data_IF_405969324366
#
_entry.id   IF_405969324366
#
_cell.length_a   1.000
_cell.length_b   1.000
_cell.length_c   1.000
_cell.angle_alpha   90.00
_cell.angle_beta   90.00
_cell.angle_gamma   90.00
#
_symmetry.space_group_name_H-M   'P 1'
#
loop_
_entity.id
_entity.type
_entity.pdbx_description
1 polymer ?
#
# COMPACT_ATOMS: atom_id res chain seq x y z
N UNK A 1 23.19 -1.30 17.13
CA UNK A 1 23.25 -1.02 15.68
C UNK A 1 21.49 0.13 15.85
N UNK A 2 22.50 1.15 14.69
CA UNK A 2 21.18 2.19 14.80
C UNK A 2 20.20 2.00 13.86
N UNK A 3 18.91 1.80 14.57
CA UNK A 3 17.21 1.67 13.87
C UNK A 3 17.95 2.66 12.50
N UNK A 4 17.76 2.16 11.64
CA UNK A 4 17.15 2.94 10.47
C UNK A 4 16.51 3.32 10.27
N UNK A 5 15.11 3.86 10.47
CA UNK A 5 14.26 3.96 10.46
C UNK A 5 14.20 5.33 8.94
N UNK A 6 13.90 4.32 7.82
CA UNK A 6 13.14 5.01 6.80
C UNK A 6 12.49 6.24 6.79
N UNK A 7 13.10 7.59 7.64
CA UNK A 7 12.15 8.81 8.17
C UNK A 7 11.52 9.19 6.30
N UNK A 8 10.20 9.42 6.65
CA UNK A 8 9.79 10.66 5.96
C UNK A 8 10.56 11.55 5.48
N UNK A 9 10.43 11.98 4.18
CA UNK A 9 10.93 13.33 3.60
C UNK A 9 10.38 14.74 4.22
N UNK A 10 10.35 15.81 3.40
CA UNK A 10 9.82 17.21 4.25
C UNK A 10 8.72 16.82 3.61
N UNK A 11 7.78 16.45 2.22
CA UNK A 11 6.98 16.54 1.58
C UNK A 11 6.16 15.69 2.61
N UNK A 12 6.73 14.34 2.78
CA UNK A 12 5.87 13.27 3.49
C UNK A 12 5.24 13.59 4.54
N UNK A 13 6.12 14.53 5.51
CA UNK A 13 6.04 15.16 6.72
C UNK A 13 4.77 16.44 6.44
N UNK A 14 5.15 17.41 5.32
CA UNK A 14 4.13 18.29 5.26
C UNK A 14 2.78 17.59 4.86
N UNK A 15 2.48 16.73 4.38
CA UNK A 15 1.52 16.10 3.64
C UNK A 15 0.89 15.29 4.58
N UNK A 16 1.51 14.40 5.75
CA UNK A 16 0.65 13.54 6.87
C UNK A 16 0.28 15.29 7.51
N UNK A 17 0.74 16.04 8.35
CA UNK A 17 0.30 17.28 8.40
C UNK A 17 -0.84 17.48 8.55
N UNK A 18 -0.81 17.55 6.91
CA UNK A 18 -2.19 18.10 6.14
C UNK A 18 -3.11 17.54 6.30
N UNK A 19 -3.16 15.99 5.85
CA UNK A 19 -4.26 15.01 5.90
C UNK A 19 -5.07 14.78 7.24
N UNK A 20 -3.90 14.90 8.64
CA UNK A 20 -4.13 14.77 10.06
C UNK A 20 -4.95 16.62 10.42
N UNK A 21 -4.61 17.37 9.49
CA UNK A 21 -5.38 18.50 9.83
C UNK A 21 -6.92 18.48 9.39
N UNK A 22 -7.13 17.97 8.83
CA UNK A 22 -8.23 17.29 7.56
C UNK A 22 -9.53 17.62 8.96
N UNK A 23 -10.69 18.25 8.48
CA UNK A 23 -12.01 18.06 9.24
C UNK A 23 -12.94 17.45 9.73
N UNK A 24 -12.70 16.25 7.87
CA UNK A 24 -13.31 14.80 8.24
C UNK A 24 -12.54 13.72 9.32
N UNK A 25 -11.16 14.00 9.93
CA UNK A 25 -10.81 13.34 10.86
C UNK A 25 -11.19 13.74 12.30
N UNK A 26 -11.96 14.66 12.34
CA UNK A 26 -13.14 15.39 13.75
C UNK A 26 -14.61 14.64 13.69
N UNK A 27 -14.54 14.31 12.24
CA UNK A 27 -16.30 14.16 12.52
C UNK A 27 -16.60 12.57 12.81
N UNK A 28 -15.35 11.86 13.04
CA UNK A 28 -16.24 10.52 13.66
C UNK A 28 -15.10 10.01 14.95
N UNK A 29 -15.55 9.47 15.76
CA UNK A 29 -14.44 8.73 16.48
C UNK A 29 -13.59 7.95 16.07
N UNK A 30 -12.37 7.76 16.51
CA UNK A 30 -11.54 6.44 16.55
C UNK A 30 -12.17 5.04 16.44
N UNK A 31 -12.41 5.10 17.76
CA UNK A 31 -13.06 3.71 17.61
C UNK A 31 -14.76 3.14 16.73
N UNK A 32 -15.17 4.38 16.51
CA UNK A 32 -16.37 4.47 15.54
C UNK A 32 -16.00 3.98 14.12
N UNK A 33 -14.72 4.62 13.77
CA UNK A 33 -13.90 4.20 12.35
C UNK A 33 -13.41 2.69 12.99
N UNK A 34 -12.70 2.31 13.66
CA UNK A 34 -12.41 1.02 14.25
C UNK A 34 -13.31 -0.52 13.92
N UNK A 35 -14.94 0.08 14.33
CA UNK A 35 -15.53 -0.94 14.17
C UNK A 35 -16.37 -1.49 12.44
N UNK A 36 -16.41 0.17 11.73
CA UNK A 36 -16.37 -0.11 10.63
C UNK A 36 -15.42 -0.35 9.89
N UNK A 37 -13.88 0.03 10.42
CA UNK A 37 -12.62 -1.31 9.84
C UNK A 37 -13.41 -2.66 10.12
N UNK A 38 -13.40 -3.39 11.18
CA UNK A 38 -13.87 -4.50 11.12
C UNK A 38 -14.76 -5.04 10.34
N UNK A 39 -15.76 -4.56 9.94
CA UNK A 39 -16.81 -4.77 8.96
C UNK A 39 -15.93 -4.79 7.37
N UNK A 40 -15.14 -3.63 6.98
CA UNK A 40 -14.33 -3.91 5.67
C UNK A 40 -13.61 -5.33 5.86
N UNK A 41 -12.64 -5.48 6.65
CA UNK A 41 -11.86 -6.53 6.80
C UNK A 41 -12.40 -7.85 6.71
N UNK A 42 -13.81 -7.94 7.73
CA UNK A 42 -14.58 -9.14 7.41
C UNK A 42 -14.80 -9.27 5.49
N UNK A 43 -15.12 -8.98 5.05
CA UNK A 43 -15.39 -8.95 3.92
C UNK A 43 -14.36 -9.27 3.30
N UNK A 44 -12.82 -8.49 3.32
CA UNK A 44 -11.83 -9.09 2.37
C UNK A 44 -11.61 -10.32 2.50
N UNK A 45 -11.68 -10.85 4.05
CA UNK A 45 -11.40 -12.01 4.69
C UNK A 45 -12.13 -12.99 3.51
N UNK A 46 -13.32 -12.29 3.00
CA UNK A 46 -14.41 -13.60 2.65
C UNK A 46 -14.38 -13.61 0.77
N UNK A 47 -13.08 -12.68 0.21
CA UNK A 47 -12.74 -12.45 -1.13
C UNK A 47 -13.76 -11.40 -1.57
N UNK A 48 -14.66 -10.62 -0.54
CA UNK A 48 -15.91 -9.94 -0.98
C UNK A 48 -15.04 -8.72 -1.19
N UNK A 49 -14.65 -8.15 -2.05
CA UNK A 49 -13.69 -6.91 -2.45
C UNK A 49 -14.45 -6.16 -2.40
N UNK A 50 -15.42 -6.18 -3.55
CA UNK A 50 -16.50 -5.34 -4.29
C UNK A 50 -16.90 -4.50 -3.18
N UNK A 51 -17.67 -5.62 -2.04
CA UNK A 51 -17.98 -4.87 -0.72
C UNK A 51 -16.95 -4.36 -0.06
N UNK A 52 -16.07 -4.27 0.26
CA UNK A 52 -15.41 -3.91 1.05
C UNK A 52 -14.65 -2.51 0.58
N UNK A 53 -14.33 -2.72 -0.71
CA UNK A 53 -14.24 -1.04 -1.41
C UNK A 53 -14.82 0.31 -0.77
N UNK A 54 -15.73 0.12 -0.89
CA UNK A 54 -16.48 1.42 -0.58
C UNK A 54 -16.52 1.59 1.15
N UNK A 55 -16.27 0.52 1.33
CA UNK A 55 -16.09 0.89 3.01
C UNK A 55 -14.86 1.43 3.57
N UNK A 56 -13.54 0.65 2.42
CA UNK A 56 -12.36 1.46 2.60
C UNK A 56 -12.20 2.64 1.79
N UNK A 57 -12.83 2.83 1.25
CA UNK A 57 -13.08 4.34 0.43
C UNK A 57 -13.60 5.13 1.59
N UNK A 58 -14.62 4.43 2.27
CA UNK A 58 -15.49 5.69 3.15
C UNK A 58 -14.23 6.08 4.67
N UNK A 59 -13.30 5.11 4.89
CA UNK A 59 -12.37 5.11 5.98
C UNK A 59 -11.33 5.70 5.66
N UNK A 60 -10.77 5.60 4.45
CA UNK A 60 -9.42 6.33 3.89
C UNK A 60 -9.80 8.04 4.17
N UNK A 61 -11.32 8.21 4.09
CA UNK A 61 -11.45 9.86 4.05
C UNK A 61 -11.71 10.50 5.13
N UNK A 62 -12.44 9.91 6.01
CA UNK A 62 -12.24 9.81 7.57
C UNK A 62 -11.01 9.57 7.97
N UNK A 63 -10.42 8.78 7.96
CA UNK A 63 -8.78 8.89 8.42
C UNK A 63 -7.90 8.19 7.70
N UNK A 64 -6.94 9.53 6.38
CA UNK A 64 -6.84 9.35 5.30
C UNK A 64 -5.09 9.37 5.65
N UNK A 65 -4.70 9.47 7.04
CA UNK A 65 -3.52 9.43 7.93
C UNK A 65 -3.43 8.63 8.25
N UNK A 66 -4.55 6.81 8.36
CA UNK A 66 -4.25 5.53 8.75
C UNK A 66 -3.76 4.88 7.96
N UNK A 67 -2.49 3.82 8.22
CA UNK A 67 -1.82 3.26 7.49
C UNK A 67 -2.85 1.50 6.96
N UNK A 68 -3.65 1.50 7.86
CA UNK A 68 -4.04 0.27 7.86
C UNK A 68 -5.43 0.76 6.65
N UNK A 69 -6.18 2.13 7.02
CA UNK A 69 -7.47 2.23 5.82
C UNK A 69 -6.78 1.93 4.51
N UNK A 70 -5.49 2.63 4.25
CA UNK A 70 -4.86 2.90 2.97
C UNK A 70 -4.91 1.94 2.29
N UNK A 71 -3.99 0.76 3.16
CA UNK A 71 -3.38 -0.41 2.71
C UNK A 71 -4.74 -1.36 2.62
N UNK A 72 -5.85 -1.79 3.01
CA UNK A 72 -6.80 -2.23 2.68
C UNK A 72 -7.11 -1.56 1.74
N UNK A 73 -8.18 -0.19 1.14
CA UNK A 73 -8.57 0.09 0.09
C UNK A 73 -7.49 -0.63 -1.15
N UNK A 74 -6.20 0.03 -1.29
CA UNK A 74 -5.62 -0.74 -2.36
C UNK A 74 -5.20 -1.96 -2.48
N UNK A 75 -5.46 -2.85 -1.27
CA UNK A 75 -6.20 -4.55 -1.72
C UNK A 75 -6.88 -4.52 -2.42
N UNK A 76 -7.90 -3.94 -1.98
CA UNK A 76 -9.21 -4.15 -2.63
C UNK A 76 -9.29 -3.54 -3.98
N UNK A 77 -8.67 -2.53 -4.48
CA UNK A 77 -8.29 -2.69 -5.36
C UNK A 77 -7.26 -3.06 -6.58
N UNK A 78 -6.37 -3.73 -5.80
CA UNK A 78 -5.53 -4.79 -6.22
C UNK A 78 -6.55 -5.68 -6.88
N UNK A 79 -7.34 -6.32 -5.98
CA UNK A 79 -7.76 -7.98 -6.32
C UNK A 79 -8.90 -7.94 -7.37
N UNK A 80 -9.37 -6.69 -7.01
CA UNK A 80 -10.56 -6.34 -8.00
C UNK A 80 -9.56 -5.55 -9.93
N UNK A 81 -8.49 -5.93 -9.68
CA UNK A 81 -8.14 -5.40 -11.38
C UNK A 81 -7.56 -3.81 -11.69
N UNK A 82 -7.40 -2.95 -10.62
CA UNK A 82 -7.77 -1.56 -10.63
C UNK A 82 -6.20 -1.30 -10.40
N UNK A 83 -5.50 -1.90 -10.84
CA UNK A 83 -3.77 -2.08 -10.87
C UNK A 83 -3.63 -0.52 -10.69
N UNK A 84 -3.84 0.65 -11.67
CA UNK A 84 -3.04 1.64 -11.40
C UNK A 84 -3.74 2.73 -10.06
N UNK A 85 -4.89 2.33 -9.84
CA UNK A 85 -5.43 3.11 -8.64
C UNK A 85 -5.16 2.79 -7.46
N UNK A 86 -4.87 0.93 -7.24
CA UNK A 86 -3.49 0.71 -6.27
C UNK A 86 -2.23 1.03 -6.27
N UNK A 87 -1.70 1.29 -7.28
CA UNK A 87 -0.15 1.90 -6.82
C UNK A 87 -0.31 3.42 -6.61
N UNK A 88 -1.56 4.13 -7.22
CA UNK A 88 -1.47 5.44 -6.40
C UNK A 88 -1.60 5.38 -4.99
N UNK A 89 -2.30 4.31 -4.10
CA UNK A 89 -2.88 4.38 -3.10
C UNK A 89 -1.93 4.07 -2.57
N UNK A 90 -1.16 2.81 -2.69
CA UNK A 90 0.44 2.32 -1.85
C UNK A 90 1.10 3.00 -2.28
N UNK A 91 1.26 4.18 -3.28
CA UNK A 91 2.28 5.59 -3.44
C UNK A 91 2.47 6.29 -2.52
N UNK A 92 0.96 6.22 -2.47
CA UNK A 92 0.47 7.96 -0.69
C UNK A 92 1.13 6.74 0.27
N UNK A 93 0.82 5.63 0.47
CA UNK A 93 1.68 4.65 1.70
C UNK A 93 2.92 4.71 2.14
N UNK A 94 3.64 4.58 0.95
CA UNK A 94 4.76 4.81 1.27
C UNK A 94 5.48 6.35 1.19
N UNK A 95 5.08 7.09 0.67
CA UNK A 95 5.18 8.81 0.89
C UNK A 95 4.88 8.82 2.46
N UNK A 96 3.72 8.15 3.13
CA UNK A 96 3.57 8.73 4.11
C UNK A 96 4.33 7.27 5.42
N UNK A 97 4.48 6.37 5.46
CA UNK A 97 5.30 5.37 5.71
C UNK A 97 6.49 4.63 5.03
N UNK A 98 7.81 5.23 4.97
CA UNK A 98 8.17 4.89 3.99
C UNK A 98 8.84 3.47 4.42
N UNK A 99 9.12 3.41 5.49
CA UNK A 99 9.18 1.77 6.59
C UNK A 99 8.55 0.56 5.61
N UNK A 100 7.43 0.71 5.29
CA UNK A 100 6.56 -0.21 4.65
C UNK A 100 7.27 -1.09 3.10
N UNK A 101 8.15 -1.74 3.41
CA UNK A 101 8.65 -2.49 2.53
C UNK A 101 7.86 -3.26 1.75
N UNK A 102 6.90 -4.07 2.65
CA UNK A 102 5.72 -5.40 2.13
C UNK A 102 4.65 -4.82 1.14
N UNK A 103 4.82 -2.97 1.19
CA UNK A 103 3.89 -2.09 0.02
C UNK A 103 4.84 -2.32 -1.01
N UNK A 104 5.84 -2.04 -1.03
CA UNK A 104 6.48 -2.10 -2.27
C UNK A 104 6.70 -3.47 -2.94
N UNK A 105 6.39 -4.23 -2.18
CA UNK A 105 6.00 -5.28 -3.41
C UNK A 105 4.67 -5.21 -3.85
N UNK A 106 3.88 -5.02 -3.16
CA UNK A 106 2.43 -4.87 -3.50
C UNK A 106 2.01 -3.77 -4.81
N UNK A 107 3.32 -2.45 -4.58
CA UNK A 107 3.42 -1.85 -6.08
C UNK A 107 3.90 -2.54 -6.72
N UNK A 108 5.22 -3.24 -6.63
CA UNK A 108 5.78 -4.03 -7.90
C UNK A 108 4.58 -5.30 -8.24
N UNK A 109 3.82 -6.08 -7.65
CA UNK A 109 2.85 -7.12 -8.18
C UNK A 109 1.57 -6.03 -8.95
N UNK A 110 1.06 -4.96 -8.43
CA UNK A 110 0.52 -3.94 -9.14
C UNK A 110 0.71 -3.65 -10.50
N UNK A 111 2.49 -3.17 -10.81
CA UNK A 111 3.06 -3.29 -11.91
C UNK A 111 2.92 -4.09 -12.68
N UNK A 112 3.44 -5.52 -12.59
CA UNK A 112 3.36 -6.52 -13.24
C UNK A 112 2.34 -6.91 -14.01
N UNK A 113 1.56 -6.75 -13.08
CA UNK A 113 0.05 -7.03 -13.46
C UNK A 113 -0.46 -6.29 -14.28
N UNK A 114 -0.33 -4.46 -14.63
CA UNK A 114 -0.20 -3.49 -15.50
C UNK A 114 0.70 -3.53 -16.61
N UNK A 115 1.35 -4.85 -16.55
CA UNK A 115 2.50 -4.71 -17.84
C UNK A 115 3.26 -3.97 -18.10
N UNK A 116 3.77 -3.05 -16.45
CA UNK A 116 5.19 -2.19 -16.29
C UNK A 116 6.02 -2.78 -16.06
N UNK A 117 6.04 -3.52 -16.75
CA UNK A 117 7.67 -4.32 -15.96
C UNK A 117 8.71 -4.06 -16.01
N UNK A 118 9.15 -2.95 -16.87
CA UNK A 118 10.47 -2.26 -15.99
C UNK A 118 10.35 -1.54 -14.91
N UNK A 119 8.83 -0.68 -14.37
CA UNK A 119 8.63 0.04 -13.37
C UNK A 119 8.89 -1.00 -12.21
N UNK A 120 8.50 -2.45 -12.72
CA UNK A 120 8.00 -2.93 -11.27
C UNK A 120 9.68 -3.62 -11.15
N UNK A 121 10.37 -4.17 -12.37
CA UNK A 121 11.51 -4.19 -12.03
C UNK A 121 13.02 -3.38 -11.26
N UNK A 122 12.43 -2.40 -11.48
CA UNK A 122 13.17 -0.98 -10.56
C UNK A 122 12.87 -0.72 -9.29
N UNK A 123 11.57 -1.10 -9.04
CA UNK A 123 10.59 -1.13 -7.54
C UNK A 123 11.83 -2.30 -6.82
N UNK A 124 11.47 -3.49 -7.08
CA UNK A 124 11.93 -4.78 -6.58
C UNK A 124 13.49 -4.34 -6.49
N UNK A 125 14.36 -4.12 -7.45
CA UNK A 125 15.87 -4.05 -7.05
C UNK A 125 16.07 -3.03 -5.38
N UNK A 126 14.77 -1.99 -5.84
CA UNK A 126 15.48 -0.81 -4.83
C UNK A 126 14.82 -1.52 -3.09
N UNK A 127 13.73 -2.66 -3.22
CA UNK A 127 13.74 -3.45 -2.15
C UNK A 127 14.81 -4.03 -2.43
N UNK A 128 15.56 -5.43 -2.55
CA UNK A 128 16.39 -5.98 -2.11
C UNK A 128 17.90 -5.36 -1.81
N UNK A 129 18.10 -3.66 -2.40
CA UNK A 129 19.31 -2.95 -2.39
C UNK A 129 18.96 -2.23 -0.87
N UNK A 130 18.02 -2.34 0.16
CA UNK A 130 17.14 -1.95 1.68
C UNK A 130 17.46 -3.18 2.29
N UNK A 131 17.80 -2.46 3.55
CA UNK A 131 18.00 -3.33 4.52
C UNK A 131 16.56 -4.35 5.05
N UNK A 132 15.80 -4.99 4.01
CA UNK A 132 14.80 -5.66 4.06
C UNK A 132 14.46 -6.66 4.70
N UNK A 133 13.48 -7.25 5.47
CA UNK A 133 13.66 -8.71 6.03
C UNK A 133 13.42 -9.49 5.20
N UNK A 134 14.25 -10.70 5.26
CA UNK A 134 14.76 -11.57 4.28
C UNK A 134 13.44 -12.23 3.65
N UNK A 135 12.31 -12.22 4.20
CA UNK A 135 10.93 -12.93 3.70
C UNK A 135 10.65 -12.24 2.33
N UNK A 136 10.63 -10.43 2.88
CA UNK A 136 10.53 -9.98 1.92
C UNK A 136 11.44 -9.74 0.72
N UNK A 137 13.14 -9.47 1.22
CA UNK A 137 13.71 -9.68 -0.38
C UNK A 137 13.63 -10.83 -0.93
N UNK A 138 13.35 -11.96 -0.45
CA UNK A 138 13.20 -13.36 -1.05
C UNK A 138 11.91 -13.42 -1.91
N UNK A 139 10.96 -12.66 -1.72
CA UNK A 139 9.58 -12.34 -2.50
C UNK A 139 10.03 -11.30 -3.62
N UNK A 140 10.73 -10.30 -3.08
CA UNK A 140 11.43 -9.28 -4.20
C UNK A 140 11.75 -10.11 -5.75
N UNK A 141 12.80 -11.16 -4.98
CA UNK A 141 14.03 -11.89 -5.94
C UNK A 141 12.88 -12.65 -6.78
N UNK A 142 11.78 -13.30 -6.49
CA UNK A 142 10.72 -14.40 -6.58
C UNK A 142 10.26 -13.56 -7.94
N UNK A 143 10.08 -12.41 -7.73
CA UNK A 143 9.08 -11.65 -8.28
C UNK A 143 10.37 -11.22 -9.78
N UNK A 144 11.48 -10.59 -9.65
CA UNK A 144 12.33 -10.03 -10.35
C UNK A 144 12.27 -11.38 -11.53
N UNK A 145 13.02 -12.74 -11.20
CA UNK A 145 13.12 -13.93 -12.04
C UNK A 145 11.70 -13.89 -12.86
N UNK A 146 10.76 -13.92 -12.50
CA UNK A 146 9.29 -13.80 -12.90
C UNK A 146 9.33 -12.60 -13.82
N UNK A 147 9.47 -11.81 -13.98
CA UNK A 147 9.54 -11.04 -14.79
C UNK A 147 10.29 -10.59 -15.86
N UNK A 148 11.60 -11.30 -15.66
CA UNK A 148 12.45 -11.50 -16.55
C UNK A 148 12.36 -12.71 -17.69
N UNK A 149 11.42 -13.79 -17.12
CA UNK A 149 11.05 -14.81 -17.88
C UNK A 149 10.00 -14.71 -18.94
N UNK A 150 8.96 -13.71 -18.50
CA UNK A 150 7.95 -13.05 -19.07
C UNK A 150 8.75 -12.30 -20.42
N UNK A 151 9.33 -11.33 -20.63
CA UNK A 151 10.38 -11.08 -21.41
C UNK A 151 11.17 -11.53 -22.25
N UNK A 152 11.18 -12.82 -22.18
CA UNK A 152 11.91 -13.93 -22.38
C UNK A 152 11.26 -14.63 -24.14
N UNK A 153 10.04 -15.05 -23.55
CA UNK A 153 8.55 -15.44 -24.29
C UNK A 153 8.16 -14.93 -25.29
#
# INVERSE_FOLDING_TARGET
MADNVVARDEFGEALLNGLQALPSNGRLTPEQLEVIYALAYAHVAQEQYAQALPVFAFLAQYGPARKHYLVGLGVCLQMLGRHEEAISIYSLVLTLYPDSLPIALRVAECQLAARQTDEAQRTLRLVEASDAPVDVRARAEALLQLSSREAAS
#
